data_IF_101415443005
#
_entry.id   IF_101415443005
#
_cell.length_a   1.000
_cell.length_b   1.000
_cell.length_c   1.000
_cell.angle_alpha   90.00
_cell.angle_beta   90.00
_cell.angle_gamma   90.00
#
_symmetry.space_group_name_H-M   'P 1'
#
loop_
_entity.id
_entity.type
_entity.pdbx_description
1 polymer ?
#
# COMPACT_ATOMS: atom_id res chain seq x y z
N UNK A 1 6.57 11.40 -4.55
CA UNK A 1 5.78 10.68 -3.62
C UNK A 1 4.61 10.16 -3.73
N UNK A 2 3.96 9.25 -3.38
CA UNK A 2 2.43 8.74 -2.95
C UNK A 2 2.06 7.85 -1.82
N UNK A 3 1.53 9.00 -1.45
CA UNK A 3 0.96 8.64 -0.08
C UNK A 3 -1.11 9.06 0.27
N UNK A 4 -0.99 8.85 1.11
CA UNK A 4 -2.32 8.93 1.35
C UNK A 4 -3.62 7.89 0.30
N UNK A 5 -3.06 7.16 -0.43
CA UNK A 5 -4.10 6.18 -1.14
C UNK A 5 -5.01 5.72 -0.38
N UNK A 6 -5.90 4.86 -1.23
CA UNK A 6 -6.88 3.73 -0.96
C UNK A 6 -6.77 3.42 -2.69
N UNK A 7 -6.07 2.03 -2.39
CA UNK A 7 -5.92 1.55 -3.74
C UNK A 7 -6.87 -0.04 -3.18
N UNK A 8 -7.57 -0.54 -4.39
CA UNK A 8 -8.05 -1.74 -3.73
C UNK A 8 -8.20 -2.27 -5.11
N UNK A 9 -8.27 -3.65 -5.24
CA UNK A 9 -8.70 -5.11 -6.29
C UNK A 9 -8.52 -4.16 -7.66
N UNK A 10 -7.21 -3.92 -7.95
CA UNK A 10 -6.76 -4.04 -9.15
C UNK A 10 -6.23 -4.92 -9.70
N UNK A 11 -6.46 -5.07 -11.45
CA UNK A 11 -5.61 -6.45 -11.95
C UNK A 11 -3.93 -6.58 -11.99
N UNK A 12 -3.40 -5.92 -11.68
CA UNK A 12 -1.72 -5.61 -11.77
C UNK A 12 -1.26 -5.83 -10.26
N UNK A 13 -1.19 -4.15 -10.12
CA UNK A 13 -0.76 -3.90 -8.64
C UNK A 13 -1.42 -2.85 -8.25
N UNK A 14 -0.92 -2.76 -7.11
CA UNK A 14 -1.67 -1.65 -5.82
C UNK A 14 -1.03 -0.16 -6.29
N UNK A 15 0.55 -0.30 -6.30
CA UNK A 15 1.67 0.04 -6.72
C UNK A 15 2.32 -0.02 -7.16
N UNK A 16 3.28 0.48 -8.70
CA UNK A 16 3.89 0.07 -9.48
C UNK A 16 5.22 1.05 -9.46
N UNK A 17 6.16 0.48 -9.31
CA UNK A 17 7.50 1.71 -9.91
C UNK A 17 8.28 0.55 -11.09
N UNK A 18 8.37 1.36 -11.95
CA UNK A 18 8.54 0.53 -13.02
C UNK A 18 9.74 1.44 -13.52
N UNK A 19 11.08 1.00 -13.12
CA UNK A 19 12.22 2.40 -12.65
C UNK A 19 12.14 3.01 -12.16
N UNK A 20 12.61 4.00 -12.10
CA UNK A 20 12.98 5.40 -11.61
C UNK A 20 13.52 4.87 -9.84
N UNK A 21 14.46 6.50 -9.62
CA UNK A 21 14.84 6.42 -7.96
C UNK A 21 14.25 6.98 -7.16
N UNK A 22 14.20 6.96 -6.05
CA UNK A 22 13.80 8.43 -4.94
C UNK A 22 12.60 8.08 -4.49
N UNK A 23 12.07 7.29 -5.21
CA UNK A 23 10.10 7.33 -4.80
C UNK A 23 9.78 6.92 -3.43
N UNK A 24 8.95 7.62 -2.75
CA UNK A 24 8.58 7.73 -1.78
C UNK A 24 7.25 7.35 -1.67
N UNK A 25 6.98 5.43 -1.35
CA UNK A 25 5.48 5.54 -1.09
C UNK A 25 5.05 4.59 0.52
N UNK A 26 4.15 6.04 0.92
CA UNK A 26 3.95 5.75 2.54
C UNK A 26 2.84 6.35 2.54
N UNK A 27 2.12 5.97 3.92
CA UNK A 27 0.82 6.26 4.44
C UNK A 27 -0.48 5.62 3.29
N UNK A 28 -0.07 4.69 2.49
CA UNK A 28 -1.26 4.12 1.73
C UNK A 28 -2.48 2.85 2.26
N UNK A 29 -3.01 2.76 1.70
CA UNK A 29 -3.98 1.27 1.79
C UNK A 29 -4.23 0.38 0.66
N UNK A 30 -3.12 -0.95 0.88
CA UNK A 30 -3.24 -1.28 -0.47
C UNK A 30 -3.93 -2.96 -0.61
N UNK A 31 -5.02 -2.69 -0.84
CA UNK A 31 -6.04 -4.18 -0.85
C UNK A 31 -6.39 -4.54 -2.20
N UNK A 32 -6.51 -6.31 -1.98
CA UNK A 32 -6.72 -7.06 -3.04
C UNK A 32 -6.95 -7.10 -4.45
N UNK A 33 -5.18 -6.32 -4.74
CA UNK A 33 -5.02 -6.52 -5.99
C UNK A 33 -4.52 -8.06 -6.33
N UNK A 34 -4.99 -8.64 -7.95
CA UNK A 34 -5.17 -10.30 -8.32
C UNK A 34 -3.41 -10.08 -8.44
N UNK A 35 -2.58 -9.59 -8.34
CA UNK A 35 -1.17 -9.59 -9.29
C UNK A 35 -0.10 -9.87 -7.91
N UNK A 36 -0.16 -8.79 -7.56
CA UNK A 36 0.61 -8.00 -6.29
C UNK A 36 0.35 -6.95 -5.80
N UNK A 37 0.69 -6.56 -4.58
CA UNK A 37 0.43 -5.44 -3.86
C UNK A 37 1.02 -4.17 -3.78
N UNK A 38 2.41 -4.67 -4.18
CA UNK A 38 3.02 -3.36 -4.85
C UNK A 38 4.54 -4.18 -5.53
N UNK A 39 4.88 -3.72 -6.67
CA UNK A 39 5.69 -4.24 -7.71
C UNK A 39 6.72 -2.96 -7.43
N UNK A 40 7.84 -3.91 -7.56
CA UNK A 40 8.88 -3.03 -8.10
C UNK A 40 10.22 -3.30 -9.23
N UNK A 41 10.21 -3.06 -9.95
CA UNK A 41 11.26 -3.55 -11.04
C UNK A 41 11.75 -2.51 -12.42
N UNK A 42 12.68 -3.69 -12.49
CA UNK A 42 13.69 -2.32 -13.47
C UNK A 42 13.19 -2.23 -15.22
N UNK A 43 13.54 -0.85 -15.51
CA UNK A 43 13.16 -0.57 -17.13
C UNK A 43 14.20 -0.36 -17.91
N UNK A 44 14.63 -1.03 -18.55
CA UNK A 44 15.11 -0.70 -20.07
C UNK A 44 16.87 -0.74 -19.34
N UNK A 45 17.48 -1.93 -18.08
CA UNK A 45 18.74 -1.66 -17.78
C UNK A 45 18.60 -0.91 -16.08
N UNK A 46 17.59 -0.14 -16.20
CA UNK A 46 18.03 0.70 -14.94
C UNK A 46 16.75 0.55 -14.06
N UNK A 47 17.65 0.10 -12.89
CA UNK A 47 16.86 -0.65 -11.52
C UNK A 47 16.19 0.33 -10.77
N UNK A 48 16.50 1.57 -10.85
CA UNK A 48 16.42 2.66 -9.53
C UNK A 48 16.83 2.29 -8.32
N UNK A 49 16.99 3.12 -7.77
CA UNK A 49 17.64 3.18 -6.49
C UNK A 49 17.29 4.12 -5.71
N UNK A 50 17.62 4.12 -4.25
CA UNK A 50 16.67 4.79 -3.08
C UNK A 50 15.59 5.14 -2.51
N UNK A 51 14.49 4.10 -3.54
CA UNK A 51 12.96 3.79 -3.45
C UNK A 51 13.07 3.50 -1.71
N UNK A 52 11.72 3.94 -1.33
CA UNK A 52 11.30 3.66 0.15
C UNK A 52 9.79 3.41 -0.27
N UNK A 53 9.24 2.20 0.77
CA UNK A 53 8.27 1.48 1.09
C UNK A 53 8.37 1.27 2.64
N UNK A 54 7.12 2.89 2.98
CA UNK A 54 7.07 2.70 4.70
C UNK A 54 5.88 3.53 4.86
N UNK A 55 5.23 2.73 6.07
CA UNK A 55 4.19 2.67 6.70
C UNK A 55 3.24 3.06 6.16
N UNK A 56 3.44 1.53 5.12
CA UNK A 56 1.63 0.80 4.02
C UNK A 56 1.01 0.34 4.76
N UNK A 57 -0.47 0.36 4.74
CA UNK A 57 -1.40 -1.03 5.08
C UNK A 57 -1.18 -1.68 3.47
N UNK A 58 -0.66 -3.08 3.92
CA UNK A 58 -0.69 -3.70 2.17
C UNK A 58 -2.03 -5.51 3.10
N UNK A 59 -3.42 -5.54 2.64
CA UNK A 59 -4.16 -6.94 2.83
C UNK A 59 -4.62 -7.56 1.75
N UNK A 60 -4.43 -8.68 1.29
CA UNK A 60 -4.74 -9.19 0.47
C UNK A 60 -5.41 -10.36 1.20
N UNK A 61 -6.12 -11.31 0.18
CA UNK A 61 -7.12 -12.78 0.77
C UNK A 61 -6.72 -13.67 -0.30
N UNK A 62 -6.57 -12.77 -1.66
CA UNK A 62 -6.26 -14.06 -2.74
C UNK A 62 -5.02 -14.77 -2.75
N UNK A 63 -5.27 -16.05 -2.92
CA UNK A 63 -4.26 -16.84 -2.87
C UNK A 63 -3.01 -16.60 -3.95
N UNK A 64 -3.70 -16.45 -5.34
CA UNK A 64 -2.69 -15.77 -6.37
C UNK A 64 -1.74 -14.89 -6.03
N UNK A 65 -3.40 -13.64 -4.91
CA UNK A 65 -1.77 -12.25 -4.86
C UNK A 65 -0.75 -12.26 -4.07
N UNK A 66 0.40 -11.45 -4.35
CA UNK A 66 1.32 -11.81 -3.85
C UNK A 66 2.06 -10.54 -2.88
N UNK A 67 2.92 -10.51 -2.44
CA UNK A 67 3.51 -8.86 -1.40
C UNK A 67 3.79 -8.29 -3.10
N UNK A 68 4.83 -8.99 -3.45
CA UNK A 68 5.44 -8.23 -5.12
C UNK A 68 7.06 -7.71 -4.11
N UNK A 69 7.40 -7.56 -3.20
CA UNK A 69 8.65 -7.71 -2.57
C UNK A 69 9.42 -8.85 -2.94
N UNK A 70 10.11 -9.04 -3.98
CA UNK A 70 10.92 -10.03 -4.42
C UNK A 70 12.04 -10.33 -4.17
N UNK A 71 13.10 -11.46 -4.17
CA UNK A 71 14.28 -11.47 -4.06
C UNK A 71 15.22 -10.24 -4.91
N UNK A 72 14.65 -9.82 -5.61
CA UNK A 72 15.52 -8.58 -6.33
C UNK A 72 15.14 -7.08 -5.93
N UNK A 73 14.21 -7.30 -5.05
CA UNK A 73 14.04 -5.80 -4.25
C UNK A 73 15.87 -6.02 -2.75
N UNK A 74 16.46 -5.31 -3.26
CA UNK A 74 17.70 -4.91 -2.21
C UNK A 74 17.36 -3.71 -1.64
N UNK A 75 18.08 -3.81 -0.25
CA UNK A 75 17.70 -2.51 0.37
C UNK A 75 18.82 -1.07 -0.31
N UNK A 76 19.63 -1.29 -1.06
CA UNK A 76 20.14 -0.30 -2.26
C UNK A 76 19.10 0.22 -3.10
N UNK A 77 18.28 -1.08 -3.52
CA UNK A 77 16.81 -0.49 -4.71
C UNK A 77 15.70 0.32 -3.84
N UNK A 78 15.76 -0.44 -2.97
CA UNK A 78 13.92 -0.32 -2.28
C UNK A 78 14.50 -0.22 -0.87
N UNK A 79 14.12 0.70 0.13
CA UNK A 79 13.81 0.59 1.61
C UNK A 79 12.57 0.23 2.01
N UNK A 80 12.31 -1.14 2.69
CA UNK A 80 10.69 -0.89 3.00
C UNK A 80 11.06 -1.76 4.54
N UNK A 81 9.82 -0.75 5.08
CA UNK A 81 10.35 -0.67 6.98
C UNK A 81 8.63 -0.11 7.52
N UNK A 82 8.25 -0.66 8.67
CA UNK A 82 7.21 -0.25 9.21
C UNK A 82 6.09 -0.28 8.53
N UNK A 83 5.00 -1.86 7.68
CA UNK A 83 4.18 -1.74 7.35
C UNK A 83 4.01 -2.67 7.88
N UNK A 84 1.96 -2.48 7.52
CA UNK A 84 1.52 -3.96 8.36
C UNK A 84 0.95 -4.59 7.15
N UNK A 85 1.31 -5.54 7.02
CA UNK A 85 0.89 -7.10 6.16
C UNK A 85 -0.37 -7.76 6.56
N UNK A 86 -1.38 -8.05 5.90
CA UNK A 86 -2.13 -8.93 5.97
C UNK A 86 -2.45 -10.06 4.95
N UNK A 87 -2.57 -11.56 5.23
CA UNK A 87 -2.89 -12.11 3.53
C UNK A 87 -4.45 -13.18 4.67
N UNK A 88 -5.52 -12.37 5.12
CA UNK A 88 -6.53 -13.18 5.66
C UNK A 88 -5.96 -14.48 6.80
N UNK A 89 -4.74 -14.20 7.71
CA UNK A 89 -4.26 -15.07 8.37
C UNK A 89 -3.53 -16.45 8.15
N UNK A 90 -3.33 -16.07 6.56
CA UNK A 90 -2.58 -16.84 6.16
C UNK A 90 -0.70 -16.36 6.36
N UNK A 91 -0.28 -17.71 6.11
CA UNK A 91 0.73 -17.15 6.25
C UNK A 91 1.72 -16.44 5.48
N UNK A 92 2.86 -15.58 5.00
CA UNK A 92 4.14 -14.75 4.43
C UNK A 92 5.29 -14.90 4.16
N UNK A 93 5.31 -15.97 3.38
CA UNK A 93 6.51 -16.62 3.28
C UNK A 93 7.53 -15.38 2.50
N UNK A 94 7.61 -14.71 2.00
CA UNK A 94 7.96 -13.76 1.53
C UNK A 94 8.56 -12.64 2.15
N UNK A 95 8.00 -12.42 3.34
CA UNK A 95 7.81 -11.66 4.82
C UNK A 95 9.94 -12.14 5.25
N UNK A 96 9.77 -13.31 5.30
CA UNK A 96 10.96 -14.15 5.95
C UNK A 96 11.94 -13.65 5.04
N UNK A 97 11.85 -13.48 3.74
CA UNK A 97 12.80 -13.30 2.61
C UNK A 97 13.22 -12.10 2.50
N UNK A 98 12.78 -11.05 2.95
CA UNK A 98 12.32 -9.57 3.25
C UNK A 98 13.57 -9.19 4.60
N UNK A 99 13.15 -10.24 5.67
CA UNK A 99 13.78 -9.88 6.81
C UNK A 99 15.53 -10.01 6.94
N UNK A 100 15.48 -11.50 5.98
CA UNK A 100 17.15 -12.18 5.64
C UNK A 100 17.95 -10.64 4.76
N UNK A 101 17.38 -9.97 3.84
CA UNK A 101 17.82 -8.73 3.76
C UNK A 101 17.99 -7.67 4.61
N UNK A 102 17.29 -7.53 5.63
CA UNK A 102 16.87 -7.08 6.07
C UNK A 102 16.09 -5.91 6.06
N UNK A 103 15.15 -5.83 5.69
CA UNK A 103 13.81 -5.02 5.35
C UNK A 103 13.17 -5.86 6.04
N UNK A 104 12.05 -4.72 6.00
CA UNK A 104 10.46 -4.82 7.32
C UNK A 104 10.77 -5.45 8.32
N UNK A 105 11.78 -5.45 8.88
CA UNK A 105 12.13 -5.92 10.34
C UNK A 105 11.22 -5.40 11.22
N UNK A 106 10.72 -3.92 11.18
CA UNK A 106 9.68 -3.37 12.23
C UNK A 106 8.31 -3.27 11.65
N UNK A 107 8.39 -4.39 10.51
CA UNK A 107 6.78 -4.21 9.91
C UNK A 107 5.92 -5.57 11.11
N UNK A 108 4.81 -5.31 10.90
CA UNK A 108 3.98 -6.11 11.40
C UNK A 108 2.70 -6.76 10.57
N UNK A 109 2.46 -8.12 11.11
CA UNK A 109 1.57 -9.08 10.44
C UNK A 109 0.47 -9.15 11.05
N UNK A 110 -0.73 -8.58 10.93
CA UNK A 110 -1.85 -8.46 12.38
C UNK A 110 -2.96 -7.60 10.91
N UNK A 111 -4.24 -8.47 11.75
CA UNK A 111 -5.28 -7.48 10.77
C UNK A 111 -6.20 -6.21 10.88
N UNK A 112 -5.92 -5.73 9.67
CA UNK A 112 -5.83 -3.96 9.68
C UNK A 112 -6.78 -3.38 10.22
N UNK A 113 -8.19 -4.34 10.64
CA UNK A 113 -9.47 -3.90 10.83
C UNK A 113 -10.05 -3.16 10.48
N UNK A 114 -10.45 -3.23 9.13
CA UNK A 114 -11.20 -2.52 8.30
C UNK A 114 -12.63 -1.97 8.72
N UNK A 115 -12.85 -0.67 8.90
CA UNK A 115 -14.46 -0.56 9.27
C UNK A 115 -15.56 -1.93 8.29
N UNK A 116 -15.52 -1.63 7.43
CA UNK A 116 -16.53 -2.10 6.77
C UNK A 116 -15.76 -2.82 5.21
N UNK A 117 -15.22 -3.61 5.30
CA UNK A 117 -14.07 -3.99 3.61
C UNK A 117 -14.92 -4.88 3.22
N UNK A 118 -16.20 -5.22 3.54
CA UNK A 118 -17.34 -5.70 2.56
C UNK A 118 -18.30 -4.71 1.76
N UNK A 119 -18.40 -3.60 1.97
CA UNK A 119 -18.42 -2.42 1.55
C UNK A 119 -17.66 -1.66 0.81
N UNK A 120 -16.50 -1.71 0.87
CA UNK A 120 -15.31 -0.92 0.11
C UNK A 120 -14.78 -0.11 1.38
N UNK A 121 -15.47 -0.09 2.42
CA UNK A 121 -14.63 0.78 3.60
C UNK A 121 -13.38 0.14 4.05
N UNK A 122 -12.55 0.53 3.51
CA UNK A 122 -11.36 0.27 4.31
C UNK A 122 -10.90 1.37 5.04
N UNK A 123 -11.29 2.16 5.63
CA UNK A 123 -11.14 3.30 7.07
C UNK A 123 -10.48 2.23 8.10
N UNK A 124 -9.87 2.23 8.96
CA UNK A 124 -9.25 1.67 10.12
C UNK A 124 -10.25 1.76 11.26
N UNK A 125 -10.60 1.37 12.08
CA UNK A 125 -10.94 0.82 13.25
C UNK A 125 -10.16 1.77 14.11
N UNK A 126 -10.34 2.45 15.01
CA UNK A 126 -9.42 3.67 16.09
C UNK A 126 -8.35 2.24 16.84
N UNK A 127 -8.82 1.25 17.34
CA UNK A 127 -7.69 -0.12 17.79
C UNK A 127 -6.91 -0.50 16.53
N UNK A 128 -6.85 0.06 15.07
CA UNK A 128 -6.25 -1.17 14.60
C UNK A 128 -4.64 -0.56 14.77
N UNK A 129 -4.17 -1.86 14.76
CA UNK A 129 -2.57 -2.23 14.48
C UNK A 129 -1.35 -1.23 13.92
N UNK A 130 -2.48 -0.92 12.33
CA UNK A 130 -1.68 0.30 11.92
C UNK A 130 -0.87 1.20 12.37
N UNK A 131 -1.48 2.03 13.27
CA UNK A 131 -1.17 3.32 14.39
C UNK A 131 0.09 3.16 15.21
N UNK A 132 0.00 1.89 15.62
CA UNK A 132 1.71 1.57 16.51
C UNK A 132 3.16 1.70 15.53
N UNK A 133 2.74 1.29 13.74
CA UNK A 133 4.33 1.58 12.56
C UNK A 133 3.99 2.70 12.53
N UNK A 134 3.03 4.08 12.54
CA UNK A 134 3.42 5.35 12.90
C UNK A 134 2.13 5.39 11.13
N UNK A 135 1.38 4.72 10.69
CA UNK A 135 0.29 4.93 10.00
C UNK A 135 -0.59 6.03 10.41
N UNK A 136 -1.17 7.37 9.72
CA UNK A 136 -1.96 8.08 9.54
C UNK A 136 -3.27 7.70 9.13
N UNK A 137 -4.48 7.91 9.69
CA UNK A 137 -5.56 7.88 8.85
C UNK A 137 -5.70 8.82 8.03
N UNK A 138 -6.55 7.92 6.73
CA UNK A 138 -6.67 9.26 5.77
C UNK A 138 -8.05 9.55 5.97
N UNK A 139 -8.00 10.82 5.11
CA UNK A 139 -8.94 11.78 5.28
C UNK A 139 -9.75 11.53 3.58
N UNK A 140 -10.60 10.56 3.92
CA UNK A 140 -11.36 10.42 2.64
C UNK A 140 -12.55 11.56 2.84
N UNK A 141 -13.27 12.32 3.31
CA UNK A 141 -13.94 13.76 3.16
C UNK A 141 -14.21 13.72 2.23
N UNK A 142 -13.06 14.03 1.80
CA UNK A 142 -13.01 15.13 0.17
C UNK A 142 -12.68 14.35 -1.17
N UNK A 143 -12.51 13.47 -0.78
CA UNK A 143 -12.62 11.64 -2.28
C UNK A 143 -13.96 12.11 -2.73
N UNK A 144 -13.68 11.93 -4.19
CA UNK A 144 -14.40 11.84 -5.11
C UNK A 144 -15.01 12.58 -6.04
N UNK A 145 -15.88 13.11 -6.97
CA UNK A 145 -16.05 14.46 -8.13
C UNK A 145 -16.70 15.22 -7.33
N UNK A 146 -16.09 16.36 -7.25
CA UNK A 146 -16.93 17.75 -6.67
C UNK A 146 -18.07 18.00 -7.45
N UNK A 147 -18.83 18.20 -6.84
CA UNK A 147 -20.29 18.57 -7.36
C UNK A 147 -20.14 19.79 -7.95
N UNK A 148 -20.37 19.99 -9.28
CA UNK A 148 -20.50 21.44 -10.24
C UNK A 148 -21.42 22.30 -9.01
N UNK A 149 -20.83 23.19 -8.74
CA UNK A 149 -21.96 24.29 -8.16
C UNK A 149 -22.67 24.77 -8.94
N UNK A 150 -24.02 24.29 -8.76
CA UNK A 150 -25.10 24.76 -9.47
C UNK A 150 -24.87 26.32 -8.89
N UNK A 151 -24.28 26.90 -9.96
CA UNK A 151 -24.92 28.83 -9.73
C UNK A 151 -26.09 28.66 -9.91
N UNK A 152 -26.74 29.31 -8.97
CA UNK A 152 -27.84 29.73 -9.01
C UNK A 152 -27.86 31.12 -9.74
N UNK A 153 -28.20 31.09 -11.28
CA UNK A 153 -28.73 32.37 -11.43
C UNK A 153 -30.15 32.89 -11.20
N UNK A 154 -29.88 33.91 -10.54
CA UNK A 154 -31.00 34.63 -10.59
C UNK A 154 -30.78 35.47 -11.31
N UNK A 155 -32.11 35.00 -12.26
CA UNK A 155 -32.70 36.09 -13.53
C UNK A 155 -33.59 37.05 -13.02
N UNK A 156 -33.75 38.84 -12.65
CA UNK A 156 -34.68 39.38 -12.62
C UNK A 156 -34.71 39.68 -14.40
#
# INVERSE_FOLDING_TARGET
LVCDNIVYRTVRGGVYIHGGSDNIVVNNILVDSEMTQFYHGPSRGHDGQGNRFERNVVAFVSEAGTLGLGPKNKPDIVFSDHNLFWAGGRELPELAKLHELGLDTNSIVADPQFLDRGNDDYRLSPESPAFKIGFQPIDTSRVGRRGASTASGGGE
#
